data_IF_457552156384
#
_entry.id   IF_457552156384
#
_cell.length_a   1.000
_cell.length_b   1.000
_cell.length_c   1.000
_cell.angle_alpha   90.00
_cell.angle_beta   90.00
_cell.angle_gamma   90.00
#
_symmetry.space_group_name_H-M   'P 1'
#
loop_
_entity.id
_entity.type
_entity.pdbx_description
1 polymer ?
#
# COMPACT_ATOMS: atom_id res chain seq x y z
N UNK A 1 -6.47 -8.47 4.10
CA UNK A 1 -5.53 -8.02 4.97
C UNK A 1 -6.34 -7.24 6.07
N UNK A 2 -5.79 -7.21 7.48
CA UNK A 2 -7.01 -6.26 8.20
C UNK A 2 -6.79 -5.10 8.03
N UNK A 3 -8.04 -4.52 7.29
CA UNK A 3 -8.50 -3.07 7.22
C UNK A 3 -8.31 -2.40 8.45
N UNK A 4 -7.53 -1.17 8.32
CA UNK A 4 -8.04 0.03 9.70
C UNK A 4 -8.36 1.23 9.36
N UNK A 5 -9.12 1.89 9.80
CA UNK A 5 -9.31 3.19 9.26
C UNK A 5 -8.39 4.49 9.92
N UNK A 6 -7.86 4.08 11.11
CA UNK A 6 -6.95 4.79 11.73
C UNK A 6 -5.50 4.78 10.79
N UNK A 7 -5.24 3.59 10.14
CA UNK A 7 -3.91 3.28 9.72
C UNK A 7 -4.26 4.43 8.18
N UNK A 8 -5.41 4.07 7.50
CA UNK A 8 -5.98 5.06 6.17
C UNK A 8 -5.46 6.49 6.46
N UNK A 9 -6.22 7.24 7.66
CA UNK A 9 -5.98 8.48 8.16
C UNK A 9 -5.10 8.52 8.21
N UNK A 10 -3.84 8.03 8.78
CA UNK A 10 -2.72 8.40 8.93
C UNK A 10 -1.95 8.52 7.90
N UNK A 11 -2.34 7.50 6.14
CA UNK A 11 -1.51 7.85 5.39
C UNK A 11 -2.46 9.45 4.72
N UNK A 12 -3.75 9.32 4.88
CA UNK A 12 -4.27 10.93 4.62
C UNK A 12 -3.81 12.10 4.94
N UNK A 13 -4.04 12.05 6.48
CA UNK A 13 -2.92 13.17 7.27
C UNK A 13 -1.47 13.34 6.97
N UNK A 14 -0.53 12.37 6.03
CA UNK A 14 0.82 12.28 6.50
C UNK A 14 1.59 12.13 7.13
N UNK A 15 0.84 11.69 8.17
CA UNK A 15 1.94 11.05 9.34
C UNK A 15 2.45 9.90 8.63
N UNK A 16 3.74 10.46 8.73
CA UNK A 16 4.60 8.86 8.45
C UNK A 16 5.15 8.39 10.12
N UNK A 17 5.07 6.99 10.07
CA UNK A 17 5.34 5.82 10.82
C UNK A 17 7.46 5.87 11.16
N UNK A 18 7.96 6.20 12.57
CA UNK A 18 8.82 6.10 12.91
C UNK A 18 9.65 4.88 12.99
N UNK A 19 10.49 4.80 12.46
CA UNK A 19 11.43 3.48 11.99
C UNK A 19 10.87 2.38 10.92
N UNK A 20 10.32 2.85 9.89
CA UNK A 20 9.83 2.46 8.85
C UNK A 20 10.37 2.96 7.35
N UNK A 21 10.32 1.70 6.48
CA UNK A 21 10.82 2.49 5.22
C UNK A 21 9.39 2.37 4.49
N UNK A 22 9.43 3.18 3.20
CA UNK A 22 8.48 3.47 2.40
C UNK A 22 8.63 2.99 0.86
N UNK A 23 7.67 2.40 0.67
CA UNK A 23 7.74 1.92 -0.60
C UNK A 23 6.40 2.18 -1.47
N UNK A 24 6.51 1.94 -3.05
CA UNK A 24 5.58 2.84 -3.62
C UNK A 24 5.14 1.81 -4.98
N UNK A 25 4.33 1.42 -5.84
CA UNK A 25 3.95 0.74 -6.71
C UNK A 25 3.19 2.07 -7.67
N UNK A 26 3.75 1.65 -8.47
CA UNK A 26 3.08 2.86 -9.99
C UNK A 26 4.34 3.82 -9.83
N UNK A 27 3.87 4.88 -9.98
CA UNK A 27 4.63 5.94 -10.68
C UNK A 27 5.39 6.76 -9.81
N UNK A 28 6.55 7.95 -9.26
CA UNK A 28 6.19 9.07 -8.22
C UNK A 28 4.93 10.02 -8.36
N UNK A 29 4.42 10.28 -9.99
CA UNK A 29 3.57 11.29 -9.74
C UNK A 29 2.27 10.65 -9.86
N UNK A 30 2.26 8.98 -10.01
CA UNK A 30 0.57 8.31 -9.14
C UNK A 30 1.02 7.06 -9.10
N UNK A 31 1.33 7.06 -7.70
CA UNK A 31 1.34 5.60 -7.38
C UNK A 31 0.11 5.18 -6.92
N UNK A 32 0.39 4.20 -7.23
CA UNK A 32 -1.31 2.94 -7.07
C UNK A 32 -1.00 2.38 -5.51
N UNK A 33 0.16 1.67 -5.02
CA UNK A 33 -0.23 1.46 -3.16
C UNK A 33 0.75 2.17 -2.91
N UNK A 34 1.12 1.93 -1.52
CA UNK A 34 2.42 2.47 -0.92
C UNK A 34 2.03 1.29 1.09
N UNK A 35 3.17 1.22 1.03
CA UNK A 35 3.53 0.46 2.00
C UNK A 35 4.42 1.13 3.06
N UNK A 36 4.48 0.84 4.13
CA UNK A 36 5.26 1.42 5.03
C UNK A 36 5.61 0.19 6.06
N UNK A 37 6.89 -0.17 6.00
CA UNK A 37 7.25 -1.55 6.53
C UNK A 37 8.35 -1.11 7.27
N UNK A 38 8.07 -2.18 8.70
CA UNK A 38 9.05 -1.69 9.64
C UNK A 38 10.63 -2.21 9.18
N UNK A 39 11.62 -1.58 10.17
CA UNK A 39 12.64 -1.43 9.31
C UNK A 39 13.63 -3.15 9.93
N UNK A 40 12.62 -3.30 11.24
CA UNK A 40 12.94 -4.54 11.53
C UNK A 40 13.09 -6.35 10.81
N UNK A 41 12.26 -5.64 9.18
CA UNK A 41 12.34 -6.64 8.16
C UNK A 41 13.24 -6.14 7.11
N UNK A 42 13.46 -6.95 6.18
CA UNK A 42 14.10 -6.32 5.29
C UNK A 42 13.06 -6.99 3.68
N UNK A 43 12.39 -5.80 2.99
CA UNK A 43 11.90 -6.02 1.91
C UNK A 43 12.68 -6.76 0.38
N UNK A 44 12.30 -7.90 0.16
CA UNK A 44 12.48 -8.40 -0.64
C UNK A 44 11.68 -8.45 -2.40
N UNK A 45 12.08 -7.23 -3.44
CA UNK A 45 11.25 -7.19 -4.22
C UNK A 45 11.78 -6.70 -5.67
N UNK A 46 11.09 -6.77 -6.16
CA UNK A 46 11.73 -5.90 -7.69
C UNK A 46 10.38 -5.27 -7.82
N UNK A 47 9.04 -5.34 -7.27
CA UNK A 47 7.69 -5.07 -7.23
C UNK A 47 7.72 -3.16 -6.74
N UNK A 48 8.16 -3.27 -6.14
CA UNK A 48 8.34 -1.87 -5.16
C UNK A 48 9.49 -1.03 -5.33
N UNK A 49 9.43 0.13 -5.52
CA UNK A 49 10.27 1.10 -5.80
C UNK A 49 10.39 2.09 -4.11
N UNK A 50 11.52 1.66 -3.44
CA UNK A 50 11.77 2.54 -2.65
C UNK A 50 11.47 3.74 -2.30
N UNK A 51 10.77 4.80 -1.42
CA UNK A 51 11.07 6.46 -1.69
C UNK A 51 11.79 7.16 -0.17
N UNK A 52 11.72 7.73 -0.11
CA UNK A 52 12.36 8.95 0.94
C UNK A 52 11.10 10.21 0.79
N UNK A 53 10.08 9.74 1.35
CA UNK A 53 9.15 10.39 1.09
C UNK A 53 9.21 11.98 2.41
N UNK A 54 9.18 12.95 2.49
CA UNK A 54 8.48 14.23 3.16
C UNK A 54 7.29 13.61 3.78
N UNK A 55 6.50 14.26 4.75
CA UNK A 55 5.50 14.02 5.24
C UNK A 55 4.27 14.53 4.30
N UNK A 56 4.49 15.37 3.77
CA UNK A 56 3.74 16.71 2.79
C UNK A 56 3.72 15.65 1.27
N UNK A 57 5.01 14.82 0.83
CA UNK A 57 5.21 14.33 -0.35
C UNK A 57 3.72 13.36 -0.17
N UNK A 58 4.10 12.14 1.36
CA UNK A 58 3.26 11.25 1.81
C UNK A 58 1.86 11.70 1.50
N UNK A 59 1.48 12.90 2.21
CA UNK A 59 0.14 13.50 2.50
C UNK A 59 -0.47 13.85 0.95
N UNK A 60 0.29 14.19 -0.07
CA UNK A 60 0.03 14.88 -1.58
C UNK A 60 0.00 13.70 -2.08
N UNK A 61 0.46 12.61 -2.05
CA UNK A 61 0.50 11.40 -2.99
C UNK A 61 -1.03 10.59 -2.51
N UNK A 62 -1.09 10.31 -1.48
CA UNK A 62 -2.24 10.24 -0.26
C UNK A 62 -3.76 10.58 -0.94
N UNK A 63 -3.69 11.94 -1.06
CA UNK A 63 -4.71 12.37 -1.63
C UNK A 63 -4.94 12.04 -2.92
N UNK A 64 -4.05 12.45 -3.81
CA UNK A 64 -3.94 11.97 -4.96
C UNK A 64 -4.83 10.88 -5.32
N UNK A 65 -4.29 9.39 -4.62
CA UNK A 65 -4.59 8.67 -4.66
C UNK A 65 -5.92 8.41 -4.78
N UNK A 66 -6.70 9.12 -3.39
CA UNK A 66 -7.91 8.98 -2.91
C UNK A 66 -9.08 9.79 -3.90
N UNK A 67 -8.37 10.63 -4.59
CA UNK A 67 -9.29 11.67 -5.62
C UNK A 67 -8.59 11.44 -7.25
N UNK A 68 -7.68 10.33 -7.19
CA UNK A 68 -7.66 10.34 -8.79
C UNK A 68 -9.07 9.67 -9.41
N UNK A 69 -9.42 10.52 -10.80
CA UNK A 69 -10.33 9.92 -11.37
C UNK A 69 -10.69 8.72 -11.94
N UNK A 70 -10.32 7.61 -11.92
CA UNK A 70 -9.71 6.35 -12.09
C UNK A 70 -11.24 5.65 -11.38
N UNK A 71 -12.04 6.06 -11.85
CA UNK A 71 -13.28 5.29 -11.45
C UNK A 71 -13.74 5.03 -10.10
N UNK A 72 -14.17 5.92 -9.35
CA UNK A 72 -15.21 5.44 -7.80
C UNK A 72 -14.31 4.56 -7.49
N UNK A 73 -13.04 3.95 -7.00
CA UNK A 73 -12.30 3.72 -6.08
C UNK A 73 -11.73 4.38 -5.38
N UNK A 74 -12.36 4.07 -4.13
CA UNK A 74 -11.78 4.20 -2.55
C UNK A 74 -10.66 3.69 -2.36
N UNK A 75 -9.75 4.70 -1.89
CA UNK A 75 -8.24 3.83 -1.14
C UNK A 75 -8.50 3.66 0.43
N UNK A 76 -8.49 1.89 0.17
CA UNK A 76 -8.12 1.50 1.69
C UNK A 76 -6.84 1.38 2.50
N UNK A 77 -6.48 1.76 3.74
CA UNK A 77 -5.68 1.47 4.72
C UNK A 77 -6.22 0.49 5.46
N UNK A 78 -4.79 -0.11 5.64
CA UNK A 78 -4.84 -1.23 7.06
C UNK A 78 -3.10 -1.50 7.28
N UNK A 79 -2.99 -2.77 8.34
CA UNK A 79 -1.91 -3.23 8.75
C UNK A 79 -1.80 -4.52 7.77
N UNK A 80 -0.04 -4.34 7.59
CA UNK A 80 0.82 -5.46 6.98
C UNK A 80 1.00 -6.62 7.86
N UNK A 81 1.05 -7.81 7.47
CA UNK A 81 0.57 -8.69 8.55
C UNK A 81 1.95 -9.73 7.96
N UNK A 82 3.49 -10.41 8.84
CA UNK A 82 3.69 -11.60 8.11
C UNK A 82 2.95 -13.00 8.68
N UNK A 83 3.65 -13.98 7.91
CA UNK A 83 2.36 -15.27 8.04
C UNK A 83 2.39 -15.71 9.12
N UNK A 84 3.62 -15.56 10.47
CA UNK A 84 2.68 -15.33 11.65
C UNK A 84 1.97 -14.92 12.51
N UNK A 85 1.56 -13.91 11.85
CA UNK A 85 0.31 -12.70 12.24
C UNK A 85 1.14 -11.78 13.30
N UNK A 86 2.61 -11.54 13.34
CA UNK A 86 2.76 -10.41 13.35
C UNK A 86 2.92 -9.38 12.63
N UNK A 87 2.59 -7.93 13.22
CA UNK A 87 2.30 -6.65 12.20
C UNK A 87 3.77 -6.49 11.88
N UNK A 88 4.22 -6.29 10.56
CA UNK A 88 5.26 -5.77 9.92
C UNK A 88 5.17 -4.20 9.42
N UNK A 89 4.00 -3.85 9.35
CA UNK A 89 3.65 -2.17 8.79
C UNK A 89 2.45 -2.01 8.44
N UNK A 90 2.32 -1.41 7.41
CA UNK A 90 0.83 -0.91 7.29
C UNK A 90 1.11 -0.66 5.92
N UNK A 91 -0.56 -0.50 5.39
CA UNK A 91 -0.57 -0.57 3.63
C UNK A 91 -1.43 0.53 3.23
N UNK A 92 -1.25 0.89 2.04
CA UNK A 92 -2.66 2.20 1.71
C UNK A 92 -2.61 1.79 -0.25
N UNK A 93 -3.64 1.61 -0.27
CA UNK A 93 -3.83 1.31 -1.92
C UNK A 93 -5.90 1.35 -2.22
N UNK A 94 -5.46 2.14 -3.51
CA UNK A 94 -7.10 1.35 -4.17
C UNK A 94 -7.12 -0.06 -4.59
N UNK A 95 -6.62 -0.82 -4.29
CA UNK A 95 -6.65 -2.33 -4.19
C UNK A 95 -6.39 -3.06 -2.82
N UNK A 96 -7.16 -3.98 -2.48
CA UNK A 96 -7.21 -4.80 -1.03
C UNK A 96 -7.14 -6.00 -1.18
N UNK A 97 -6.34 -6.75 -1.63
CA UNK A 97 -5.48 -7.73 -1.37
C UNK A 97 -4.19 -8.24 -1.93
N UNK A 98 -3.12 -8.72 -1.22
CA UNK A 98 -1.89 -8.64 -1.38
C UNK A 98 -1.63 -9.98 -0.64
N UNK A 99 -0.42 -10.34 -0.57
CA UNK A 99 0.15 -11.82 0.01
C UNK A 99 1.42 -11.40 0.53
N UNK A 100 2.04 -11.60 1.44
CA UNK A 100 2.95 -11.43 2.48
C UNK A 100 3.53 -12.94 2.70
N UNK A 101 4.73 -13.03 1.85
CA UNK A 101 5.78 -14.46 2.28
C UNK A 101 6.92 -13.54 3.25
N UNK A 102 7.51 -14.93 3.94
CA UNK A 102 8.55 -14.76 4.71
C UNK A 102 9.78 -16.08 4.59
N UNK A 103 10.33 -16.07 3.28
CA UNK A 103 10.95 -17.02 2.77
C UNK A 103 12.25 -17.76 3.34
N UNK A 104 12.68 -16.51 4.42
CA UNK A 104 13.83 -16.47 5.63
C UNK A 104 13.68 -15.69 6.60
N UNK A 105 13.79 -15.80 8.18
CA UNK A 105 13.71 -14.88 8.95
C UNK A 105 14.07 -13.32 8.94
N UNK A 106 13.32 -12.78 9.33
CA UNK A 106 13.35 -10.85 8.80
C UNK A 106 13.04 -10.38 7.49
N UNK A 107 13.13 -11.78 6.17
CA UNK A 107 13.06 -10.91 4.96
C UNK A 107 11.93 -11.73 4.47
N UNK A 108 11.04 -10.18 3.91
CA UNK A 108 9.26 -10.47 3.89
C UNK A 108 9.82 -9.88 2.40
N UNK A 109 8.31 -10.90 1.12
CA UNK A 109 7.69 -10.36 0.20
C UNK A 109 6.75 -10.06 0.14
N UNK A 110 6.38 -8.84 -0.27
CA UNK A 110 5.04 -8.21 -0.48
C UNK A 110 4.67 -8.24 -2.47
N UNK A 111 3.61 -8.97 -2.37
CA UNK A 111 3.23 -8.79 -3.52
C UNK A 111 2.26 -7.86 -4.26
N UNK A 112 2.43 -7.69 -5.14
CA UNK A 112 0.93 -5.80 -5.78
C UNK A 112 -0.23 -6.36 -4.89
N UNK A 113 -0.57 -5.03 -4.56
CA UNK A 113 -1.88 -5.39 -4.41
C UNK A 113 -2.81 -5.49 -5.78
N UNK A 114 -3.87 -6.09 -5.71
CA UNK A 114 -5.05 -6.56 -6.69
C UNK A 114 -6.59 -6.73 -5.89
N UNK A 115 -7.04 -6.13 -7.33
CA UNK A 115 -8.63 -5.93 -6.89
C UNK A 115 -9.50 -7.12 -6.28
N UNK A 116 -10.00 -7.23 -4.97
CA UNK A 116 -10.58 -8.43 -4.37
C UNK A 116 -11.87 -9.19 -5.84
N UNK A 117 -11.92 -9.69 -6.05
CA UNK A 117 -13.22 -10.63 -7.28
C UNK A 117 -14.54 -10.01 -6.84
N UNK A 118 -14.94 -9.24 -5.82
CA UNK A 118 -15.93 -8.76 -5.41
C UNK A 118 -16.13 -6.48 -6.04
N UNK A 119 -14.91 -6.53 -6.02
CA UNK A 119 -15.12 -5.16 -6.16
C UNK A 119 -15.71 -4.64 -7.34
N UNK A 120 -16.32 -3.67 -7.00
CA UNK A 120 -16.98 -2.76 -7.76
C UNK A 120 -15.91 -2.01 -9.01
N UNK A 121 -14.59 -1.80 -8.19
CA UNK A 121 -13.46 -1.45 -8.86
C UNK A 121 -13.06 -2.16 -9.96
N UNK A 122 -12.48 -3.54 -9.81
CA UNK A 122 -11.91 -4.25 -10.93
C UNK A 122 -12.99 -4.20 -11.89
N UNK A 123 -14.16 -4.00 -12.07
CA UNK A 123 -15.04 -3.92 -12.90
C UNK A 123 -14.75 -2.66 -13.89
N UNK A 124 -14.50 -1.67 -13.00
CA UNK A 124 -14.56 -0.72 -13.93
C UNK A 124 -12.84 -0.49 -14.92
N UNK A 125 -11.66 -0.67 -13.92
CA UNK A 125 -10.36 -1.15 -14.08
C UNK A 125 -10.48 -2.47 -16.00
N UNK A 126 -10.83 -3.12 -15.69
CA UNK A 126 -11.10 -3.73 -16.71
C UNK A 126 -12.12 -3.48 -17.72
N UNK A 127 -13.30 -2.58 -17.61
CA UNK A 127 -13.40 -1.83 -18.89
C UNK A 127 -12.89 -0.82 -19.42
N UNK A 128 -11.59 0.25 -18.76
CA UNK A 128 -11.17 0.67 -18.69
C UNK A 128 -9.73 0.42 -20.15
N UNK A 129 -9.33 -0.72 -20.21
CA UNK A 129 -8.33 -1.22 -20.81
C UNK A 129 -8.83 -2.18 -21.91
N UNK A 130 -9.84 -1.69 -22.59
CA UNK A 130 -10.71 -2.33 -24.04
C UNK A 130 -11.06 -1.17 -24.86
#
# INVERSE_FOLDING_TARGET
>A
MPRSLEVEQMFLSGRMLPDHSYYMQGTYPEPEAIIALSNSVQLQSRLWSKVDWTEKELKTAAFWMDNSAIGFCSTDGGYLLAPDGRKIGAWYSQRDISVVREPSPGVVEVYPFDFSPSSSCRRQFLRDQI
#
